data_IF_333440132455
#
_entry.id   IF_333440132455
#
_cell.length_a   1.000
_cell.length_b   1.000
_cell.length_c   1.000
_cell.angle_alpha   90.00
_cell.angle_beta   90.00
_cell.angle_gamma   90.00
#
_symmetry.space_group_name_H-M   'P 1'
#
loop_
_entity.id
_entity.type
_entity.pdbx_description
1 polymer ?
#
# COMPACT_ATOMS: atom_id res chain seq x y z
N UNK A 1 -0.53 1.96 11.46
CA UNK A 1 -0.92 2.38 10.16
C UNK A 1 -2.48 1.86 10.36
N UNK A 2 -3.78 2.61 9.76
CA UNK A 2 -4.74 2.76 10.29
C UNK A 2 -5.53 1.72 9.61
N UNK A 3 -5.06 0.05 9.62
CA UNK A 3 -5.65 -0.83 8.70
C UNK A 3 -6.69 -1.66 9.01
N UNK A 4 -7.17 -0.65 10.07
CA UNK A 4 -8.50 -1.74 10.90
C UNK A 4 -9.75 -1.66 10.04
N UNK A 5 -10.34 -0.64 9.33
CA UNK A 5 -11.09 -0.60 8.21
C UNK A 5 -10.91 -1.44 7.09
N UNK A 6 -10.08 -1.49 6.57
CA UNK A 6 -9.84 -2.94 5.69
C UNK A 6 -9.76 -4.32 6.29
N UNK A 7 -9.42 -4.62 7.22
CA UNK A 7 -9.56 -5.64 8.25
C UNK A 7 -11.08 -5.86 8.20
N UNK A 8 -12.01 -4.97 8.83
CA UNK A 8 -13.29 -4.81 9.39
C UNK A 8 -13.87 -5.62 7.92
N UNK A 9 -13.72 -4.85 6.88
CA UNK A 9 -14.46 -4.86 5.77
C UNK A 9 -14.57 -6.48 5.19
N UNK A 10 -13.01 -6.61 5.31
CA UNK A 10 -12.19 -7.87 5.00
C UNK A 10 -13.22 -9.24 5.47
N UNK A 11 -13.16 -8.79 7.32
CA UNK A 11 -13.92 -9.52 7.92
C UNK A 11 -15.75 -9.95 7.47
N UNK A 12 -16.16 -8.99 7.33
CA UNK A 12 -17.51 -8.79 6.44
C UNK A 12 -18.05 -10.05 5.44
N UNK A 13 -17.19 -9.26 4.29
CA UNK A 13 -16.91 -10.33 3.09
C UNK A 13 -16.87 -11.69 3.31
N UNK A 14 -15.39 -12.26 3.82
CA UNK A 14 -15.57 -13.02 4.14
C UNK A 14 -16.65 -14.25 4.66
N UNK A 15 -17.65 -13.63 5.69
CA UNK A 15 -18.81 -14.13 5.98
C UNK A 15 -19.96 -14.54 5.29
N UNK A 16 -20.21 -13.17 4.34
CA UNK A 16 -20.42 -13.14 3.07
C UNK A 16 -20.09 -14.28 2.25
N UNK A 17 -19.46 -14.42 2.28
CA UNK A 17 -18.97 -15.76 1.31
C UNK A 17 -18.84 -16.94 1.60
N UNK A 18 -18.58 -17.05 2.67
CA UNK A 18 -18.93 -18.46 3.61
C UNK A 18 -20.88 -18.69 3.95
N UNK A 19 -20.99 -17.56 4.22
CA UNK A 19 -22.37 -17.87 4.17
C UNK A 19 -23.70 -17.81 3.52
N UNK A 20 -22.99 -17.08 1.77
CA UNK A 20 -24.31 -15.95 0.75
C UNK A 20 -24.42 -14.77 1.38
N UNK A 21 -24.35 -14.41 2.88
CA UNK A 21 -24.77 -13.20 3.30
C UNK A 21 -23.93 -12.68 4.37
N UNK A 22 -23.36 -10.99 4.65
CA UNK A 22 -22.38 -10.52 5.75
C UNK A 22 -23.35 -9.96 6.55
N UNK A 23 -22.62 -10.51 7.92
CA UNK A 23 -23.01 -9.37 9.08
C UNK A 23 -23.26 -7.59 8.81
N UNK A 24 -24.10 -7.29 8.83
CA UNK A 24 -24.86 -6.16 8.16
C UNK A 24 -24.69 -5.53 9.88
N UNK A 25 -24.94 -5.96 10.52
CA UNK A 25 -25.26 -5.18 11.96
C UNK A 25 -23.73 -5.52 12.48
N UNK A 26 -22.36 -6.18 12.72
CA UNK A 26 -21.36 -6.33 12.80
C UNK A 26 -20.98 -5.03 12.00
N UNK A 27 -21.21 -4.52 10.66
CA UNK A 27 -20.32 -3.61 9.83
C UNK A 27 -20.62 -2.36 9.84
N UNK A 28 -21.70 -2.54 10.27
CA UNK A 28 -22.37 -0.65 10.79
C UNK A 28 -21.88 -0.75 12.42
N UNK A 29 -21.76 -1.48 13.47
CA UNK A 29 -21.09 -1.22 14.59
C UNK A 29 -19.42 -0.79 14.42
N UNK A 30 -19.05 -1.40 13.73
CA UNK A 30 -17.03 -1.13 13.72
C UNK A 30 -17.11 0.56 12.83
N UNK A 31 -18.09 -0.02 11.49
CA UNK A 31 -17.86 1.56 11.17
C UNK A 31 -18.11 2.46 11.93
N UNK A 32 -19.32 2.81 12.76
CA UNK A 32 -19.45 3.99 13.61
C UNK A 32 -18.26 4.06 14.99
N UNK A 33 -17.47 3.17 15.51
CA UNK A 33 -16.13 3.11 15.71
C UNK A 33 -15.12 3.24 14.90
N UNK A 34 -15.08 3.00 13.89
CA UNK A 34 -13.81 3.61 12.82
C UNK A 34 -14.01 5.08 12.32
N UNK A 35 -15.76 5.65 12.31
CA UNK A 35 -15.60 6.98 12.14
C UNK A 35 -15.31 7.94 13.27
N UNK A 36 -15.06 7.53 14.48
CA UNK A 36 -14.77 8.28 15.29
C UNK A 36 -13.42 8.01 15.82
N UNK A 37 -12.62 6.96 15.02
CA UNK A 37 -10.88 6.82 15.47
C UNK A 37 -10.40 7.71 13.83
N UNK A 38 -11.45 7.39 12.85
CA UNK A 38 -10.89 8.36 11.36
C UNK A 38 -11.27 9.80 11.93
N UNK A 39 -12.31 10.50 12.67
CA UNK A 39 -12.00 11.82 13.35
C UNK A 39 -11.11 11.89 13.86
N UNK A 40 -10.80 11.32 14.85
CA UNK A 40 -9.53 11.54 15.55
C UNK A 40 -8.13 11.83 14.94
N UNK A 41 -8.30 10.96 13.77
CA UNK A 41 -6.61 10.88 12.92
C UNK A 41 -6.44 12.64 12.47
N UNK A 42 -8.03 13.05 12.00
CA UNK A 42 -8.13 14.31 11.12
C UNK A 42 -7.46 15.30 11.75
N UNK A 43 -8.35 15.13 13.05
CA UNK A 43 -8.01 16.37 14.02
C UNK A 43 -6.96 16.16 15.03
N UNK A 44 -5.82 15.19 15.03
CA UNK A 44 -4.56 15.17 15.68
C UNK A 44 -3.36 14.92 15.09
N UNK A 45 -3.99 14.66 13.87
CA UNK A 45 -2.49 14.30 12.73
C UNK A 45 -2.52 15.25 11.47
N UNK A 46 -3.55 16.35 11.52
CA UNK A 46 -3.47 17.07 10.23
C UNK A 46 -3.56 18.56 11.17
N UNK A 47 -2.37 18.87 11.37
CA UNK A 47 -2.20 19.73 12.20
C UNK A 47 -2.57 21.55 11.93
N UNK A 48 -2.65 21.13 10.57
CA UNK A 48 -3.21 22.65 9.66
C UNK A 48 -4.30 22.48 9.29
N UNK A 49 -4.63 21.34 9.37
CA UNK A 49 -6.18 21.32 8.55
C UNK A 49 -6.24 21.04 7.06
N UNK A 50 -4.97 20.94 6.22
CA UNK A 50 -4.61 21.03 5.30
C UNK A 50 -4.77 19.70 4.46
N UNK A 51 -5.36 18.36 5.40
CA UNK A 51 -5.31 17.28 4.68
C UNK A 51 -3.66 16.63 4.19
N UNK A 52 -2.70 17.06 4.48
CA UNK A 52 -1.67 16.51 4.90
C UNK A 52 -0.77 15.92 6.28
N UNK A 53 -0.57 14.71 6.34
CA UNK A 53 -1.01 14.19 7.25
C UNK A 53 0.27 13.87 7.80
N UNK A 54 0.96 14.95 9.61
CA UNK A 54 1.58 14.55 10.24
C UNK A 54 1.68 13.63 11.48
N UNK A 55 2.34 12.34 11.54
CA UNK A 55 1.89 12.14 12.97
C UNK A 55 3.04 10.60 13.00
N UNK A 56 3.93 10.47 13.85
CA UNK A 56 4.79 9.81 14.69
C UNK A 56 4.93 8.29 14.14
N UNK A 57 4.62 7.62 15.18
CA UNK A 57 5.05 5.96 14.79
C UNK A 57 4.17 5.81 13.80
N UNK A 58 4.48 5.07 12.48
CA UNK A 58 3.55 4.12 11.64
C UNK A 58 3.39 3.39 11.28
N UNK A 59 4.31 2.56 12.13
CA UNK A 59 5.32 0.76 12.56
C UNK A 59 6.39 1.07 11.19
N UNK A 60 7.22 2.05 10.69
CA UNK A 60 8.12 1.86 9.64
C UNK A 60 8.84 2.73 10.62
N UNK A 61 9.76 2.14 11.30
CA UNK A 61 10.82 2.50 12.65
C UNK A 61 11.59 3.46 12.10
N UNK A 62 13.00 2.99 11.80
CA UNK A 62 13.84 3.52 11.16
C UNK A 62 13.72 3.85 9.70
N UNK A 63 12.74 3.66 8.86
CA UNK A 63 12.75 3.86 7.71
C UNK A 63 12.95 5.18 7.26
N UNK A 64 12.88 6.11 7.91
CA UNK A 64 13.23 7.95 7.53
C UNK A 64 14.23 8.26 7.82
N UNK A 65 14.75 9.54 7.74
CA UNK A 65 15.74 10.25 8.29
C UNK A 65 16.39 10.35 9.94
N UNK A 66 14.87 11.01 10.15
CA UNK A 66 14.58 11.49 11.69
C UNK A 66 13.61 10.26 12.73
N UNK A 67 13.99 10.57 13.83
CA UNK A 67 12.85 9.64 14.45
C UNK A 67 11.66 10.35 14.68
N UNK A 68 10.46 10.03 13.62
CA UNK A 68 9.27 10.60 13.59
C UNK A 68 8.52 10.69 14.80
N UNK A 69 8.70 10.18 16.20
CA UNK A 69 8.49 10.27 17.36
C UNK A 69 8.66 11.28 18.54
N UNK A 70 10.14 12.32 17.95
CA UNK A 70 11.20 13.21 18.26
C UNK A 70 10.58 14.30 18.02
N UNK A 71 10.80 15.19 18.30
CA UNK A 71 10.49 16.81 17.93
C UNK A 71 12.37 16.98 16.78
N UNK A 72 12.11 17.42 15.83
CA UNK A 72 12.92 17.58 14.92
C UNK A 72 14.08 18.45 15.34
N UNK A 73 15.31 18.29 15.28
CA UNK A 73 16.67 18.89 15.90
C UNK A 73 16.82 20.27 15.72
N UNK A 74 16.12 20.92 14.34
CA UNK A 74 16.57 22.40 14.08
C UNK A 74 14.84 22.88 14.07
N UNK A 75 14.06 22.31 14.89
CA UNK A 75 12.72 22.39 14.89
C UNK A 75 11.48 22.29 13.54
N UNK A 76 10.49 23.00 13.21
CA UNK A 76 9.94 22.76 12.15
C UNK A 76 9.26 21.28 11.95
N UNK A 77 8.73 20.66 11.00
CA UNK A 77 7.87 19.23 11.19
C UNK A 77 8.10 18.24 9.59
N UNK A 78 7.75 17.67 9.32
CA UNK A 78 7.55 16.42 8.57
C UNK A 78 6.25 16.45 8.06
N UNK A 79 6.12 16.48 6.52
CA UNK A 79 5.10 16.16 6.01
C UNK A 79 5.21 15.03 5.44
N UNK A 80 4.84 13.90 5.68
CA UNK A 80 4.76 12.26 5.76
C UNK A 80 3.88 11.53 4.33
N UNK A 81 4.69 10.88 3.32
CA UNK A 81 4.22 10.56 2.38
C UNK A 81 3.52 9.56 2.63
N UNK A 82 3.89 8.92 3.32
CA UNK A 82 3.17 7.58 3.96
C UNK A 82 1.78 7.49 4.82
N UNK A 83 2.35 8.38 6.10
CA UNK A 83 1.14 9.26 6.61
C UNK A 83 -0.40 9.84 5.83
N UNK A 84 -0.35 9.88 4.76
CA UNK A 84 -0.82 10.97 3.87
C UNK A 84 -1.96 9.51 3.16
N UNK A 85 -0.73 9.12 2.92
CA UNK A 85 -1.40 7.65 1.78
C UNK A 85 -1.77 7.13 2.45
N UNK A 86 -1.89 6.32 4.21
CA UNK A 86 -2.70 5.60 4.57
C UNK A 86 -3.56 6.56 5.58
N UNK A 87 -4.23 7.58 5.58
CA UNK A 87 -5.30 8.27 5.50
C UNK A 87 -6.16 8.46 4.70
N UNK A 88 -5.50 8.68 3.38
CA UNK A 88 -5.76 8.40 1.71
C UNK A 88 -6.93 6.60 1.50
N UNK A 89 -5.94 5.77 1.84
CA UNK A 89 -6.73 4.29 2.23
C UNK A 89 -7.46 4.02 3.31
N UNK A 90 -7.85 4.90 4.54
CA UNK A 90 -8.88 4.54 5.63
C UNK A 90 -9.65 5.39 4.85
N UNK A 91 -9.83 6.28 4.54
CA UNK A 91 -10.86 7.15 3.88
C UNK A 91 -11.59 6.30 2.35
N UNK A 92 -10.82 5.60 1.80
CA UNK A 92 -11.35 4.63 0.74
C UNK A 92 -12.19 3.17 1.13
N UNK A 93 -11.64 3.11 2.25
CA UNK A 93 -12.08 1.66 3.10
C UNK A 93 -13.50 2.61 3.76
N UNK A 94 -13.28 3.49 4.25
CA UNK A 94 -14.69 4.48 4.48
C UNK A 94 -15.81 4.10 3.81
N UNK A 95 -14.95 5.01 2.41
CA UNK A 95 -15.97 4.91 1.57
C UNK A 95 -16.79 3.71 1.07
N UNK A 96 -16.02 2.78 0.62
CA UNK A 96 -16.43 1.24 0.12
C UNK A 96 -17.35 0.63 1.09
N UNK A 97 -16.87 0.72 2.46
CA UNK A 97 -18.12 0.50 3.64
C UNK A 97 -19.14 1.36 3.56
N UNK A 98 -19.03 2.48 3.52
CA UNK A 98 -20.77 2.88 3.17
C UNK A 98 -21.11 3.01 2.20
N UNK A 99 -20.62 3.49 0.61
CA UNK A 99 -21.22 2.29 -0.23
C UNK A 99 -22.00 1.00 0.47
N UNK A 100 -21.53 -0.08 0.49
CA UNK A 100 -21.98 -1.28 0.74
C UNK A 100 -23.41 -0.82 1.82
N UNK A 101 -22.78 -0.54 3.19
CA UNK A 101 -24.36 0.07 3.59
C UNK A 101 -25.43 0.35 3.00
N UNK A 102 -25.59 1.64 2.19
CA UNK A 102 -25.68 2.52 1.84
C UNK A 102 -27.01 1.43 0.26
N UNK A 103 -25.99 0.27 0.30
CA UNK A 103 -27.14 -0.66 -0.80
C UNK A 103 -28.00 -1.01 0.36
N UNK A 104 -28.24 -1.14 1.72
CA UNK A 104 -29.07 -1.78 2.71
C UNK A 104 -30.06 -1.20 3.35
N UNK A 105 -29.74 0.33 3.36
CA UNK A 105 -29.85 1.21 4.12
C UNK A 105 -29.62 2.69 3.56
N UNK A 106 -29.68 2.88 2.49
CA UNK A 106 -29.55 3.91 1.78
C UNK A 106 -29.61 5.66 2.56
N UNK A 107 -30.83 5.60 3.29
CA UNK A 107 -31.36 6.83 3.56
C UNK A 107 -30.21 6.78 5.25
N UNK A 108 -29.47 6.40 5.72
CA UNK A 108 -28.07 6.40 6.49
C UNK A 108 -26.80 6.66 6.02
N UNK A 109 -26.64 5.66 5.21
CA UNK A 109 -24.85 5.91 4.59
C UNK A 109 -25.02 6.37 3.46
N UNK A 110 -25.88 7.00 2.60
CA UNK A 110 -25.64 7.21 1.13
C UNK A 110 -24.73 8.60 1.25
N UNK A 111 -25.23 9.84 2.84
CA UNK A 111 -23.83 11.03 2.39
C UNK A 111 -23.37 10.80 3.02
N UNK A 112 -22.71 9.58 4.00
CA UNK A 112 -21.92 8.82 4.46
C UNK A 112 -20.79 8.60 3.06
N UNK A 113 -20.80 8.16 2.05
CA UNK A 113 -20.61 8.01 1.28
C UNK A 113 -19.77 8.87 0.74
N UNK A 114 -20.86 10.02 0.16
CA UNK A 114 -20.32 11.41 -0.46
C UNK A 114 -19.47 12.09 0.41
N UNK A 115 -19.35 12.14 2.02
CA UNK A 115 -18.54 12.64 2.78
C UNK A 115 -17.35 11.77 2.31
N UNK A 116 -17.01 10.86 2.62
CA UNK A 116 -15.55 10.32 2.19
C UNK A 116 -15.44 10.47 0.72
N UNK A 117 -15.94 10.08 -0.20
CA UNK A 117 -15.46 10.35 -1.26
C UNK A 117 -15.01 12.27 -1.49
N UNK A 118 -15.48 13.06 -1.23
CA UNK A 118 -15.14 14.76 -1.38
C UNK A 118 -13.56 14.62 0.09
N UNK A 119 -13.92 14.00 1.11
CA UNK A 119 -12.25 14.46 1.72
C UNK A 119 -10.97 13.41 1.07
N UNK A 120 -11.19 12.34 0.64
CA UNK A 120 -10.56 11.36 -0.66
C UNK A 120 -10.02 12.68 -1.55
N UNK A 121 -10.87 13.19 -2.27
CA UNK A 121 -10.43 14.24 -3.02
C UNK A 121 -9.75 15.53 -2.69
N UNK A 122 -9.74 15.45 -1.44
CA UNK A 122 -8.83 16.66 -0.43
C UNK A 122 -7.44 16.17 -0.61
N UNK A 123 -7.92 14.97 0.28
CA UNK A 123 -6.65 14.35 0.67
C UNK A 123 -5.59 14.16 -0.67
N UNK A 124 -6.07 13.53 -2.18
CA UNK A 124 -4.95 13.21 -3.44
C UNK A 124 -4.63 15.35 -3.57
N UNK A 125 -5.71 16.20 -3.71
CA UNK A 125 -5.27 17.48 -3.95
C UNK A 125 -4.02 18.11 -2.90
N UNK A 126 -4.19 17.51 -1.49
CA UNK A 126 -2.78 17.60 -0.60
C UNK A 126 -1.91 17.04 -0.55
N UNK A 127 -1.80 15.59 -1.42
CA UNK A 127 -0.53 15.12 -1.71
C UNK A 127 0.07 15.42 -3.22
N UNK A 128 -0.39 16.37 -4.22
CA UNK A 128 0.13 16.62 -5.25
C UNK A 128 -1.29 17.64 -5.47
N UNK A 129 -0.14 19.03 -5.45
CA UNK A 129 -0.48 20.58 -5.14
C UNK A 129 -1.00 20.75 -6.77
N UNK A 130 -2.30 21.59 -7.02
CA UNK A 130 -2.22 22.10 -8.03
C UNK A 130 -0.57 23.11 -8.35
N UNK A 131 -0.66 22.89 -9.35
CA UNK A 131 0.80 24.24 -9.71
C UNK A 131 2.27 23.46 -9.67
N UNK A 132 3.04 24.43 -9.98
CA UNK A 132 4.56 23.94 -9.57
C UNK A 132 5.00 24.37 -7.99
N UNK A 133 5.11 23.45 -7.55
CA UNK A 133 5.63 23.49 -6.08
C UNK A 133 6.79 23.06 -5.65
N UNK A 134 8.16 23.26 -5.57
CA UNK A 134 9.50 22.96 -4.97
C UNK A 134 9.32 21.89 -3.75
N UNK A 135 8.47 21.69 -3.29
CA UNK A 135 8.29 21.46 -1.65
C UNK A 135 6.95 20.68 -1.43
N UNK A 136 6.65 19.84 -2.78
CA UNK A 136 4.83 18.57 -2.82
C UNK A 136 5.53 17.28 -2.54
N UNK A 137 4.74 16.69 -1.96
CA UNK A 137 4.76 15.54 -1.79
C UNK A 137 5.92 14.93 -2.79
N UNK A 138 4.86 14.66 -3.95
CA UNK A 138 5.56 14.48 -5.20
C UNK A 138 6.93 15.05 -5.47
N UNK A 139 7.50 14.45 -6.65
CA UNK A 139 8.48 15.04 -6.99
C UNK A 139 8.66 14.36 -8.91
N UNK A 140 8.06 15.42 -9.34
CA UNK A 140 8.30 15.37 -11.15
C UNK A 140 9.40 15.36 -12.06
N UNK A 141 10.24 15.51 -10.95
CA UNK A 141 11.96 14.95 -11.99
C UNK A 141 12.06 13.50 -11.81
N UNK A 142 11.93 13.23 -10.22
CA UNK A 142 12.25 11.96 -9.77
C UNK A 142 11.04 10.75 -10.32
N UNK A 143 9.68 11.46 -10.60
CA UNK A 143 8.49 10.33 -10.47
C UNK A 143 7.91 9.86 -9.50
N UNK A 144 8.30 10.22 -8.47
CA UNK A 144 8.47 9.65 -7.13
C UNK A 144 7.87 10.16 -5.87
N UNK A 145 7.25 9.67 -4.72
CA UNK A 145 6.58 9.99 -3.48
C UNK A 145 7.70 10.27 -2.48
N UNK A 146 8.06 11.45 -2.01
CA UNK A 146 8.93 11.41 -0.86
C UNK A 146 8.52 12.65 0.61
N UNK A 147 8.94 12.32 1.94
CA UNK A 147 8.19 13.22 2.88
C UNK A 147 8.70 14.64 2.70
N UNK A 148 8.40 15.28 3.13
CA UNK A 148 8.78 16.83 2.91
C UNK A 148 8.91 17.35 4.42
N UNK A 149 10.48 17.55 4.68
CA UNK A 149 10.97 18.46 5.63
C UNK A 149 10.32 20.12 5.61
N UNK A 150 9.84 20.91 6.68
CA UNK A 150 9.38 21.83 6.67
C UNK A 150 9.65 23.09 7.88
N UNK A 151 10.81 23.59 7.25
CA UNK A 151 11.79 24.56 8.37
C UNK A 151 10.21 25.62 9.25
N UNK A 152 10.92 25.76 10.50
CA UNK A 152 10.28 27.03 11.20
C UNK A 152 10.19 28.73 10.40
N UNK A 153 10.87 28.58 9.10
CA UNK A 153 11.02 29.87 8.30
C UNK A 153 9.91 29.45 7.14
N UNK A 154 8.96 28.25 6.73
CA UNK A 154 8.52 28.21 6.04
C UNK A 154 8.64 27.78 4.97
N UNK A 155 10.09 27.38 4.75
CA UNK A 155 11.12 26.94 3.57
C UNK A 155 10.64 25.21 3.85
N UNK A 156 10.03 24.49 2.57
CA UNK A 156 10.23 22.78 2.36
C UNK A 156 11.43 22.39 1.89
N UNK A 157 11.41 21.34 2.16
CA UNK A 157 12.52 20.30 1.12
C UNK A 157 11.88 19.13 0.93
N UNK A 158 12.46 18.48 0.11
CA UNK A 158 11.96 16.80 0.05
C UNK A 158 13.47 15.85 0.71
N UNK A 159 12.88 14.85 1.54
CA UNK A 159 14.02 13.86 1.94
C UNK A 159 13.98 12.73 0.58
N UNK A 160 14.57 12.97 -0.27
CA UNK A 160 14.51 12.08 -1.64
C UNK A 160 15.12 10.50 -1.04
N UNK A 161 14.29 10.09 -0.11
CA UNK A 161 14.80 8.59 0.69
C UNK A 161 14.03 7.39 -0.35
N UNK A 162 14.30 6.91 -1.49
CA UNK A 162 13.46 5.87 -1.88
C UNK A 162 13.24 4.77 -1.22
N UNK A 163 12.14 4.70 -0.59
CA UNK A 163 11.16 3.67 0.46
C UNK A 163 9.94 3.31 0.37
N UNK A 164 9.57 2.35 0.55
CA UNK A 164 7.91 1.97 0.76
C UNK A 164 7.00 3.24 1.18
N UNK A 165 7.20 4.25 1.92
CA UNK A 165 6.93 5.58 1.65
C UNK A 165 6.38 5.90 0.40
N UNK A 166 7.25 5.87 -0.70
CA UNK A 166 6.78 6.93 -1.89
C UNK A 166 5.59 5.54 -2.72
N UNK A 167 6.02 4.03 -2.08
CA UNK A 167 5.28 2.98 -3.02
C UNK A 167 3.61 3.04 -2.12
N UNK A 168 3.52 3.78 -1.06
CA UNK A 168 2.39 3.19 -0.51
C UNK A 168 1.34 3.32 -1.42
N UNK A 169 1.61 5.06 -2.47
CA UNK A 169 0.55 5.57 -3.00
C UNK A 169 -0.35 4.22 -3.52
N UNK A 170 0.42 3.07 -4.23
CA UNK A 170 -0.14 2.49 -5.06
C UNK A 170 -1.51 1.70 -4.21
N UNK A 171 -1.05 1.06 -2.58
CA UNK A 171 -2.20 0.51 -2.27
C UNK A 171 -3.33 1.26 -2.10
N UNK A 172 -3.67 2.24 -2.62
CA UNK A 172 -5.10 3.45 -2.61
C UNK A 172 -5.25 3.75 -3.82
N UNK A 173 -6.07 2.38 -3.75
CA UNK A 173 -6.67 2.27 -4.67
C UNK A 173 -8.43 1.43 -4.74
N UNK A 174 -9.53 2.50 -5.52
CA UNK A 174 -11.12 2.07 -4.94
C UNK A 174 -11.78 2.16 -6.34
N UNK A 175 -11.82 0.78 -7.25
CA UNK A 175 -12.75 0.90 -8.19
C UNK A 175 -14.21 0.66 -8.18
N UNK A 176 -15.11 1.54 -8.98
CA UNK A 176 -16.26 1.64 -8.41
C UNK A 176 -17.06 0.90 -9.82
N UNK A 177 -18.14 0.58 -9.47
CA UNK A 177 -18.31 -0.65 -10.89
C UNK A 177 -20.04 0.11 -11.67
N UNK A 178 -20.19 -0.04 -12.69
CA UNK A 178 -20.62 0.41 -13.31
C UNK A 178 -22.10 0.26 -13.07
N UNK A 179 -22.84 -0.17 -11.60
CA UNK A 179 -24.21 -0.64 -11.68
C UNK A 179 -24.27 0.26 -10.41
N UNK A 180 -23.35 0.78 -9.45
CA UNK A 180 -23.48 1.80 -8.46
C UNK A 180 -24.37 2.94 -9.17
N UNK A 181 -24.05 3.68 -10.22
CA UNK A 181 -24.72 4.67 -10.53
C UNK A 181 -26.30 4.64 -10.11
N UNK A 182 -26.69 3.50 -10.73
CA UNK A 182 -28.44 3.31 -10.82
C UNK A 182 -28.88 2.81 -9.41
N UNK A 183 -28.11 3.12 -8.24
CA UNK A 183 -28.86 2.05 -7.12
C UNK A 183 -28.33 3.40 -5.69
N UNK A 184 -27.73 4.29 -6.10
CA UNK A 184 -27.01 5.58 -5.33
C UNK A 184 -26.97 6.65 -6.29
N UNK A 185 -28.11 7.07 -6.66
CA UNK A 185 -28.53 8.13 -7.31
C UNK A 185 -27.51 9.59 -6.68
N UNK A 186 -28.06 9.71 -5.54
CA UNK A 186 -27.56 10.98 -4.44
C UNK A 186 -26.12 11.11 -4.29
N UNK A 187 -25.58 9.93 -4.19
CA UNK A 187 -23.97 10.05 -4.11
C UNK A 187 -23.23 10.15 -5.98
N UNK A 188 -24.21 10.00 -6.89
CA UNK A 188 -23.73 10.50 -8.52
C UNK A 188 -23.82 11.44 -8.21
N UNK A 189 -25.11 12.34 -7.93
CA UNK A 189 -25.30 13.85 -8.03
C UNK A 189 -24.22 14.52 -7.53
N UNK A 190 -23.65 14.11 -6.81
CA UNK A 190 -22.44 14.87 -5.70
C UNK A 190 -20.89 14.51 -6.41
N UNK A 191 -20.98 13.29 -6.85
CA UNK A 191 -19.61 13.56 -8.33
C UNK A 191 -19.82 13.77 -9.27
N UNK A 192 -20.65 14.05 -9.63
CA UNK A 192 -20.72 14.94 -10.84
C UNK A 192 -21.33 16.53 -10.50
N UNK A 193 -21.60 17.01 -9.44
CA UNK A 193 -21.23 17.93 -8.95
C UNK A 193 -19.92 18.57 -8.23
N UNK A 194 -19.15 17.53 -8.49
CA UNK A 194 -17.57 18.04 -8.15
C UNK A 194 -16.68 17.98 -9.18
N UNK A 195 -17.28 17.33 -10.11
CA UNK A 195 -16.38 17.15 -11.95
C UNK A 195 -16.95 18.40 -12.22
N UNK A 196 -18.24 19.06 -12.02
CA UNK A 196 -18.56 20.53 -12.96
C UNK A 196 -17.74 21.53 -11.76
N UNK A 197 -17.95 21.71 -10.83
CA UNK A 197 -18.02 22.42 -9.53
C UNK A 197 -16.60 22.75 -9.35
N UNK A 198 -15.81 21.89 -9.26
CA UNK A 198 -14.31 21.64 -8.33
C UNK A 198 -13.39 21.42 -9.45
N UNK A 199 -13.69 21.52 -10.57
CA UNK A 199 -12.73 20.42 -11.73
C UNK A 199 -10.90 20.60 -11.36
N UNK A 200 -10.92 21.42 -10.73
CA UNK A 200 -9.39 21.80 -9.77
C UNK A 200 -8.77 20.23 -8.98
N UNK A 201 -9.64 20.02 -8.55
CA UNK A 201 -9.76 18.89 -7.36
C UNK A 201 -9.84 17.64 -8.16
N UNK A 202 -10.74 17.41 -9.24
CA UNK A 202 -11.16 16.32 -9.56
C UNK A 202 -9.66 15.81 -10.64
N UNK A 203 -9.45 16.85 -11.07
CA UNK A 203 -8.51 16.71 -12.18
C UNK A 203 -6.85 15.99 -12.09
N UNK A 204 -6.92 15.88 -10.61
CA UNK A 204 -5.56 15.07 -9.89
C UNK A 204 -6.21 13.61 -9.71
N UNK A 205 -7.17 12.77 -10.07
CA UNK A 205 -7.81 11.99 -9.84
C UNK A 205 -8.18 10.94 -10.83
N UNK A 206 -6.95 9.81 -11.09
CA UNK A 206 -6.78 8.95 -12.78
C UNK A 206 -8.50 8.01 -12.54
N UNK A 207 -8.71 8.06 -13.87
CA UNK A 207 -9.92 7.58 -14.13
C UNK A 207 -10.95 7.27 -13.77
N UNK A 208 -11.58 8.84 -13.23
CA UNK A 208 -13.10 9.62 -12.54
C UNK A 208 -13.68 9.61 -14.15
N UNK A 209 -13.02 10.26 -14.97
CA UNK A 209 -13.43 10.80 -16.38
C UNK A 209 -13.28 9.53 -17.39
N UNK A 210 -12.59 8.39 -17.09
CA UNK A 210 -12.19 7.71 -18.60
C UNK A 210 -12.99 6.18 -17.43
N UNK A 211 -13.82 5.73 -18.45
CA UNK A 211 -14.18 4.41 -18.33
C UNK A 211 -13.14 3.36 -18.30
N UNK A 212 -13.31 2.53 -17.54
CA UNK A 212 -12.33 1.46 -17.34
C UNK A 212 -12.47 0.34 -17.95
N UNK A 213 -12.49 -0.69 -17.88
CA UNK A 213 -12.92 -2.67 -18.04
C UNK A 213 -14.20 -2.72 -17.56
N UNK A 214 -15.27 -2.87 -18.38
CA UNK A 214 -16.69 -2.89 -18.04
C UNK A 214 -17.28 -2.10 -17.42
N UNK A 215 -16.64 -0.63 -17.79
CA UNK A 215 -17.34 0.51 -17.79
C UNK A 215 -17.07 1.03 -16.43
N UNK A 216 -16.31 0.44 -15.64
CA UNK A 216 -15.32 0.85 -14.16
C UNK A 216 -15.22 2.50 -13.87
N UNK A 217 -15.24 2.63 -12.76
CA UNK A 217 -13.90 4.13 -12.73
C UNK A 217 -13.72 3.96 -11.18
N UNK A 218 -12.14 4.65 -11.34
CA UNK A 218 -11.14 4.43 -10.18
C UNK A 218 -11.12 6.04 -9.35
N UNK A 219 -10.96 5.71 -8.55
CA UNK A 219 -9.92 6.75 -7.41
C UNK A 219 -8.91 5.74 -6.87
N UNK A 220 -7.75 6.63 -7.59
CA UNK A 220 -6.31 6.63 -7.18
C UNK A 220 -5.75 7.91 -7.20
N UNK A 221 -4.54 7.56 -6.18
CA UNK A 221 -3.53 8.68 -6.15
C UNK A 221 -3.09 9.21 -7.56
N UNK A 222 -2.54 7.92 -7.79
CA UNK A 222 -1.70 8.06 -9.64
C UNK A 222 -2.20 7.72 -10.54
N UNK A 223 -1.45 8.68 -11.25
CA UNK A 223 -2.39 8.41 -13.13
C UNK A 223 -1.47 7.40 -13.58
N UNK A 224 -2.39 6.91 -14.84
CA UNK A 224 -1.32 6.28 -15.62
C UNK A 224 0.26 6.23 -16.05
N UNK A 225 0.70 8.33 -15.49
CA UNK A 225 1.84 8.61 -15.92
C UNK A 225 3.21 8.60 -14.88
N UNK A 226 2.02 8.30 -13.68
CA UNK A 226 2.99 8.70 -12.26
C UNK A 226 2.48 7.12 -11.89
N UNK A 227 1.67 6.32 -12.37
CA UNK A 227 1.55 4.54 -11.83
C UNK A 227 3.15 4.22 -12.94
N UNK A 228 2.94 4.39 -14.10
CA UNK A 228 4.10 4.08 -14.58
C UNK A 228 5.86 4.45 -14.14
N UNK A 229 5.64 5.70 -13.64
CA UNK A 229 6.85 6.09 -13.54
C UNK A 229 7.48 5.02 -11.30
N UNK A 230 5.95 5.56 -11.14
CA UNK A 230 6.35 4.41 -9.66
C UNK A 230 6.76 3.13 -9.89
N UNK A 231 5.90 1.93 -10.68
CA UNK A 231 6.31 0.97 -10.96
C UNK A 231 7.65 0.89 -11.74
N UNK A 232 8.35 1.64 -12.23
CA UNK A 232 9.77 1.40 -13.24
C UNK A 232 10.39 1.44 -11.83
N UNK A 233 10.34 1.95 -10.53
CA UNK A 233 11.40 1.84 -9.88
C UNK A 233 11.19 0.21 -8.91
N UNK A 234 9.83 0.34 -8.40
CA UNK A 234 9.10 -0.83 -7.68
C UNK A 234 9.59 -1.69 -8.50
N UNK A 235 9.72 -2.31 -9.40
CA UNK A 235 9.66 -3.22 -10.09
C UNK A 235 11.16 -3.36 -11.01
N UNK A 236 12.25 -2.66 -10.66
CA UNK A 236 13.52 -2.83 -10.92
C UNK A 236 14.77 -3.37 -9.97
N UNK A 237 15.16 -4.40 -10.45
CA UNK A 237 15.84 -5.30 -9.41
C UNK A 237 17.21 -4.62 -8.43
N UNK A 238 17.51 -3.18 -9.17
CA UNK A 238 18.69 -2.64 -8.60
C UNK A 238 18.07 -1.67 -7.71
N UNK A 239 16.68 -1.70 -7.31
CA UNK A 239 16.02 -1.02 -6.56
C UNK A 239 15.30 -1.66 -5.78
N UNK A 240 13.97 -1.86 -6.23
CA UNK A 240 13.28 -2.72 -4.78
C UNK A 240 13.06 -4.08 -5.13
N UNK A 241 12.76 -4.36 -6.31
CA UNK A 241 12.52 -5.92 -6.45
C UNK A 241 13.75 -7.21 -6.36
N UNK A 242 13.22 -7.84 -5.14
CA UNK A 242 14.36 -8.74 -5.30
C UNK A 242 13.88 -10.28 -5.54
N UNK A 243 14.78 -11.03 -5.52
CA UNK A 243 13.96 -12.44 -5.80
C UNK A 243 13.04 -13.03 -4.99
N UNK A 244 13.03 -11.99 -3.46
CA UNK A 244 12.15 -12.51 -2.35
C UNK A 244 10.65 -11.59 -1.93
N UNK A 245 11.12 -10.53 -3.09
CA UNK A 245 9.62 -9.90 -2.94
C UNK A 245 10.40 -8.22 -2.95
N UNK A 246 9.31 -7.34 -2.42
CA UNK A 246 9.80 -6.13 -2.70
C UNK A 246 10.08 -5.53 -1.43
N UNK A 247 11.99 -5.06 -1.41
CA UNK A 247 12.35 -4.41 -0.12
C UNK A 247 11.43 -3.28 0.31
N UNK A 248 11.88 -2.74 1.55
CA UNK A 248 11.55 -1.71 1.88
C UNK A 248 11.90 0.03 2.01
N UNK A 249 13.26 -0.03 1.58
CA UNK A 249 14.31 0.50 1.13
C UNK A 249 14.70 0.09 -0.39
N UNK A 250 14.73 0.89 -1.12
CA UNK A 250 15.86 0.75 -2.88
C UNK A 250 17.39 0.23 -2.60
N UNK A 251 17.53 -0.46 -2.89
CA UNK A 251 18.81 -0.93 -2.58
C UNK A 251 19.90 -0.10 -3.66
N UNK A 252 19.50 0.78 -4.12
CA UNK A 252 20.29 2.14 -5.01
C UNK A 252 20.84 2.59 -3.52
N UNK A 253 19.99 2.82 -2.57
CA UNK A 253 21.04 3.37 -1.53
C UNK A 253 22.39 2.87 -0.75
N UNK A 254 22.56 1.53 -1.25
CA UNK A 254 23.47 0.75 -0.96
C UNK A 254 24.94 1.32 -1.34
N UNK A 255 24.97 2.21 -2.53
CA UNK A 255 25.90 2.80 -3.51
C UNK A 255 25.80 4.44 -3.28
N UNK A 256 24.52 4.77 -3.10
CA UNK A 256 24.04 6.07 -2.95
C UNK A 256 23.51 6.57 -1.44
N UNK A 257 24.08 6.08 -0.32
CA UNK A 257 23.62 6.60 1.34
C UNK A 257 22.74 8.09 0.75
N UNK A 258 21.40 8.32 0.95
CA UNK A 258 20.97 9.87 2.15
C UNK A 258 21.82 10.11 3.01
N UNK A 259 21.96 11.07 2.51
CA UNK A 259 22.58 12.32 3.59
C UNK A 259 22.22 13.62 3.51
N UNK A 260 21.32 14.07 4.89
CA UNK A 260 20.87 14.88 5.37
C UNK A 260 22.23 15.89 5.77
N UNK A 261 22.07 16.90 5.61
CA UNK A 261 23.66 17.74 6.21
C UNK A 261 23.30 18.86 7.04
N UNK A 262 23.44 19.15 8.52
CA UNK A 262 22.88 19.91 9.25
C UNK A 262 24.27 20.97 9.99
N UNK A 263 23.71 21.94 10.71
CA UNK A 263 24.96 22.47 11.61
C UNK A 263 24.83 21.75 12.69
N UNK A 264 23.99 20.75 12.96
CA UNK A 264 24.14 19.86 14.00
C UNK A 264 24.83 18.31 13.24
N UNK A 265 25.24 18.01 12.64
CA UNK A 265 25.44 16.87 11.85
C UNK A 265 24.93 16.48 11.02
N UNK A 266 25.32 15.44 10.20
CA UNK A 266 24.57 14.67 9.42
C UNK A 266 24.01 13.69 9.49
N UNK A 267 23.19 13.36 9.00
CA UNK A 267 21.72 12.43 8.85
C UNK A 267 21.84 11.74 8.05
N UNK A 268 22.14 10.14 8.46
CA UNK A 268 22.05 9.28 7.29
C UNK A 268 21.11 8.13 7.10
N UNK A 269 21.00 7.62 5.77
CA UNK A 269 19.80 6.65 5.35
C UNK A 269 20.54 5.59 4.82
N UNK A 270 21.57 4.79 5.25
CA UNK A 270 21.89 3.65 4.36
C UNK A 270 20.81 2.12 3.97
N UNK A 271 21.69 1.41 2.84
CA UNK A 271 20.30 0.24 2.72
C UNK A 271 21.34 -0.93 3.50
N UNK A 272 20.37 -1.26 4.23
CA UNK A 272 20.92 -2.65 5.63
C UNK A 272 19.60 -3.80 4.89
N UNK A 273 19.94 -4.89 4.09
CA UNK A 273 18.72 -5.83 4.16
C UNK A 273 18.69 -6.48 5.16
N UNK A 274 19.32 -6.59 6.02
CA UNK A 274 19.32 -7.25 7.47
C UNK A 274 19.06 -6.31 8.73
N UNK A 275 19.35 -6.88 10.11
CA UNK A 275 19.24 -6.36 11.07
C UNK A 275 19.75 -4.64 10.99
N UNK A 276 19.61 -3.64 11.33
CA UNK A 276 20.03 -2.28 11.74
C UNK A 276 21.05 -2.51 12.21
N UNK A 277 22.33 -1.28 11.74
CA UNK A 277 23.66 -1.14 12.39
C UNK A 277 23.72 0.31 13.32
N UNK A 278 22.27 0.56 13.40
CA UNK A 278 22.51 1.87 14.01
C UNK A 278 21.39 1.46 15.66
N UNK A 279 21.03 1.87 16.61
CA UNK A 279 20.51 1.32 17.87
C UNK A 279 19.11 2.43 17.38
N UNK A 280 18.31 3.20 16.67
CA UNK A 280 17.43 3.84 16.24
C UNK A 280 16.21 2.73 16.91
N UNK A 281 15.47 2.99 17.78
CA UNK A 281 13.95 2.91 17.78
C UNK A 281 14.62 0.83 18.68
N UNK A 282 15.65 0.74 19.11
CA UNK A 282 16.11 -0.40 19.80
C UNK A 282 16.68 -1.43 19.32
N UNK A 283 17.14 -0.94 18.06
CA UNK A 283 17.93 -1.98 16.81
C UNK A 283 17.35 -3.37 16.19
N UNK A 284 15.88 -3.79 17.21
CA UNK A 284 15.71 -5.07 16.84
C UNK A 284 14.69 -4.58 15.19
N UNK A 285 14.57 -3.98 15.05
CA UNK A 285 13.14 -4.01 13.60
C UNK A 285 14.08 -3.15 12.61
N UNK A 286 14.04 -3.28 11.51
CA UNK A 286 15.02 -3.10 10.20
C UNK A 286 13.87 -2.66 8.97
N UNK A 287 13.71 -1.47 8.78
CA UNK A 287 13.12 -1.23 7.27
C UNK A 287 13.74 -0.35 6.32
N UNK A 288 15.05 -0.25 6.25
CA UNK A 288 16.33 0.04 5.95
C UNK A 288 16.89 -0.72 4.55
N UNK A 289 15.76 -1.85 4.62
CA UNK A 289 16.40 -2.64 3.05
C UNK A 289 15.29 -4.30 3.57
N UNK A 290 14.76 -4.75 4.38
CA UNK A 290 14.66 -6.09 4.62
C UNK A 290 13.23 -5.98 3.76
N UNK A 291 12.68 -6.96 3.57
CA UNK A 291 11.28 -7.85 2.75
C UNK A 291 10.45 -7.74 4.00
N UNK A 292 9.30 -7.10 4.05
CA UNK A 292 8.12 -7.07 4.75
C UNK A 292 7.13 -7.73 4.21
N UNK A 293 6.44 -9.01 4.62
CA UNK A 293 5.11 -9.60 4.07
C UNK A 293 3.75 -8.46 4.14
N UNK A 294 3.54 -7.86 5.17
CA UNK A 294 2.51 -7.32 5.24
C UNK A 294 2.23 -5.88 4.21
N UNK A 295 3.55 -5.79 3.71
CA UNK A 295 3.59 -4.29 2.81
C UNK A 295 3.10 -4.90 1.65
N UNK A 296 3.97 -6.06 1.21
CA UNK A 296 4.15 -7.33 -0.07
C UNK A 296 2.85 -7.38 -0.75
N UNK A 297 1.85 -7.55 0.62
CA UNK A 297 0.13 -8.22 0.27
C UNK A 297 -0.50 -7.14 0.22
N UNK A 298 -0.01 -5.59 0.73
CA UNK A 298 -0.84 -4.40 0.77
C UNK A 298 -0.34 -4.04 -1.35
N UNK A 299 0.90 -3.78 -1.47
CA UNK A 299 1.20 -3.53 -3.02
C UNK A 299 0.52 -4.68 -3.75
N UNK A 300 0.30 -6.01 -3.43
CA UNK A 300 -0.21 -6.94 -4.46
C UNK A 300 -1.91 -6.93 -4.32
N UNK A 301 -2.04 -6.29 -2.98
CA UNK A 301 -3.71 -5.98 -3.10
C UNK A 301 -3.93 -5.01 -4.12
N UNK A 302 -2.91 -3.62 -4.29
CA UNK A 302 -2.90 -2.63 -4.54
C UNK A 302 -3.27 -2.54 -6.55
N UNK A 303 -1.96 -3.81 -7.00
CA UNK A 303 -1.94 -3.84 -8.07
C UNK A 303 -3.28 -4.86 -8.76
N UNK A 304 -3.63 -5.53 -7.97
CA UNK A 304 -5.05 -5.98 -8.44
C UNK A 304 -6.10 -5.30 -8.55
N UNK A 305 -6.33 -4.13 -7.51
CA UNK A 305 -7.30 -3.49 -7.59
C UNK A 305 -7.12 -2.78 -8.91
N UNK A 306 -5.94 -2.22 -9.44
CA UNK A 306 -5.78 -1.27 -10.44
C UNK A 306 -5.79 -2.14 -11.74
N UNK A 307 -5.38 -3.14 -11.79
CA UNK A 307 -5.82 -4.17 -12.82
C UNK A 307 -7.43 -4.55 -12.93
N UNK A 308 -8.08 -4.30 -12.33
CA UNK A 308 -9.83 -4.37 -12.07
C UNK A 308 -9.87 -3.36 -13.13
N UNK A 309 -9.22 -2.07 -12.99
CA UNK A 309 -9.91 -1.00 -13.40
C UNK A 309 -9.12 -0.80 -15.41
N UNK A 310 -7.91 -1.03 -15.36
CA UNK A 310 -7.05 -0.88 -16.68
C UNK A 310 -7.10 -2.67 -17.22
N UNK A 311 -7.12 -3.88 -16.86
CA UNK A 311 -7.09 -5.28 -17.69
C UNK A 311 -5.95 -5.15 -18.58
N UNK A 312 -5.78 -5.92 -19.24
CA UNK A 312 -4.78 -6.26 -20.28
C UNK A 312 -3.65 -4.89 -20.88
N UNK A 313 -4.73 -4.22 -20.83
CA UNK A 313 -3.76 -2.70 -21.94
C UNK A 313 -2.98 -2.21 -21.57
N UNK A 314 -2.73 -1.76 -20.02
CA UNK A 314 -2.20 -1.67 -18.99
C UNK A 314 -1.04 -2.46 -18.82
N UNK A 315 0.30 -2.12 -19.60
CA UNK A 315 1.08 -3.19 -19.23
C UNK A 315 2.68 -2.08 -18.69
N UNK A 316 3.36 -2.93 -18.32
CA UNK A 316 4.41 -2.11 -18.01
C UNK A 316 5.94 -3.43 -17.46
N UNK A 317 7.15 -3.24 -17.70
CA UNK A 317 8.22 -3.97 -17.64
C UNK A 317 8.76 -4.37 -16.49
N UNK A 318 8.52 -5.59 -16.67
CA UNK A 318 8.84 -6.76 -14.81
C UNK A 318 9.59 -7.95 -15.13
N UNK A 319 11.08 -7.83 -14.70
CA UNK A 319 11.31 -6.53 -13.80
C UNK A 319 11.82 -5.71 -14.95
N UNK A 320 11.72 -4.17 -14.51
CA UNK A 320 12.41 -3.00 -15.40
C UNK A 320 13.63 -3.42 -15.95
N UNK A 321 13.74 -2.88 -17.18
CA UNK A 321 14.68 -3.60 -17.85
C UNK A 321 15.36 -4.82 -18.40
N UNK A 322 13.95 -5.43 -18.15
CA UNK A 322 14.23 -6.76 -19.28
C UNK A 322 13.36 -6.92 -20.43
N UNK A 323 12.82 -5.90 -21.09
CA UNK A 323 12.16 -6.14 -21.99
C UNK A 323 10.75 -6.89 -21.68
N UNK A 324 10.73 -7.66 -21.24
CA UNK A 324 9.32 -8.56 -20.67
C UNK A 324 8.04 -7.86 -20.06
N UNK A 325 7.13 -7.39 -20.88
CA UNK A 325 5.88 -6.95 -20.72
C UNK A 325 4.62 -7.60 -19.49
N UNK A 326 4.25 -6.87 -18.60
CA UNK A 326 3.18 -8.01 -17.78
C UNK A 326 2.24 -6.94 -17.46
N UNK A 327 1.01 -7.32 -17.56
CA UNK A 327 -0.06 -6.72 -17.39
C UNK A 327 0.26 -6.60 -15.45
N UNK A 328 -1.01 -5.58 -14.68
CA UNK A 328 -0.65 -5.78 -13.07
C UNK A 328 -1.04 -7.13 -12.68
N UNK A 329 -2.01 -8.06 -12.71
CA UNK A 329 -2.08 -8.95 -12.55
C UNK A 329 -0.84 -9.94 -12.50
N UNK A 330 -0.30 -10.03 -13.74
CA UNK A 330 0.88 -11.21 -14.09
C UNK A 330 2.34 -10.03 -12.75
N UNK A 331 1.91 -9.09 -12.69
CA UNK A 331 3.20 -8.78 -11.38
C UNK A 331 2.90 -8.92 -10.40
N UNK A 332 1.98 -8.84 -9.83
CA UNK A 332 0.78 -9.30 -8.84
C UNK A 332 1.23 -10.75 -8.50
N UNK A 333 1.58 -11.30 -9.84
CA UNK A 333 2.03 -12.92 -9.46
C UNK A 333 3.42 -13.11 -9.52
N UNK A 334 3.98 -12.64 -10.04
CA UNK A 334 5.47 -12.21 -9.97
C UNK A 334 6.20 -11.99 -8.72
N UNK A 335 5.79 -11.03 -7.89
CA UNK A 335 5.89 -10.81 -6.62
C UNK A 335 5.56 -11.84 -5.28
N UNK A 336 4.22 -12.22 -5.32
CA UNK A 336 3.36 -13.23 -5.11
C UNK A 336 4.86 -14.93 -4.85
N UNK A 337 5.10 -14.94 -6.52
CA UNK A 337 6.04 -16.08 -6.54
C UNK A 337 7.17 -15.86 -6.01
N UNK A 338 7.87 -14.43 -6.25
CA UNK A 338 9.44 -14.31 -5.26
C UNK A 338 9.32 -14.24 -3.96
N UNK A 339 7.89 -14.16 -3.43
CA UNK A 339 7.71 -14.34 -1.66
C UNK A 339 7.49 -15.43 -1.34
N UNK A 340 7.48 -16.68 -1.94
CA UNK A 340 6.96 -17.56 -2.20
C UNK A 340 8.40 -18.50 -1.76
N UNK A 341 8.96 -17.76 -2.50
CA UNK A 341 10.61 -18.56 -2.83
C UNK A 341 11.26 -18.38 -1.51
N UNK A 342 10.98 -17.71 -0.93
CA UNK A 342 11.27 -17.34 0.93
C UNK A 342 11.20 -18.90 1.55
N UNK A 343 10.51 -19.63 1.42
CA UNK A 343 10.16 -20.30 2.01
C UNK A 343 10.03 -21.56 1.25
N UNK A 344 10.65 -21.92 -0.19
CA UNK A 344 10.72 -23.30 -0.80
C UNK A 344 12.04 -23.44 -1.03
N UNK A 345 12.46 -25.08 -1.17
CA UNK A 345 13.71 -25.15 -1.51
C UNK A 345 13.96 -24.57 -3.24
N UNK A 346 15.05 -24.16 -3.01
CA UNK A 346 15.48 -24.04 -4.51
C UNK A 346 16.50 -25.06 -5.59
N UNK A 347 17.19 -25.18 -6.30
CA UNK A 347 17.87 -25.82 -7.26
C UNK A 347 18.80 -26.65 -6.33
N UNK A 348 19.37 -26.42 -5.26
CA UNK A 348 20.57 -26.49 -4.26
C UNK A 348 19.78 -27.62 -2.87
N UNK A 349 18.49 -27.62 -2.94
CA UNK A 349 17.41 -28.05 -1.88
C UNK A 349 17.46 -27.22 -0.89
N UNK A 350 18.09 -26.28 -0.82
CA UNK A 350 17.83 -25.34 0.37
C UNK A 350 16.99 -24.27 0.36
N UNK A 351 16.08 -24.07 1.54
CA UNK A 351 15.37 -23.18 1.60
C UNK A 351 15.70 -21.66 2.46
N UNK A 352 15.54 -20.05 1.43
CA UNK A 352 16.26 -19.01 1.82
C UNK A 352 15.99 -18.59 3.28
N UNK A 353 14.79 -18.83 3.41
CA UNK A 353 14.41 -18.50 5.47
C UNK A 353 15.74 -19.08 5.95
N UNK A 354 15.90 -20.34 6.09
CA UNK A 354 16.76 -20.69 7.12
C UNK A 354 18.82 -20.24 6.34
N UNK A 355 18.89 -18.78 5.71
CA UNK A 355 19.97 -18.69 4.86
C UNK A 355 21.10 -19.51 5.61
N UNK A 356 22.09 -19.45 5.78
CA UNK A 356 22.95 -20.35 6.44
C UNK A 356 23.16 -21.01 7.76
N UNK A 357 21.70 -21.12 8.17
CA UNK A 357 21.65 -21.98 9.21
C UNK A 357 21.58 -23.52 8.96
N UNK A 358 22.39 -23.85 8.63
CA UNK A 358 23.00 -25.38 8.64
C UNK A 358 22.06 -26.75 8.91
N UNK A 359 21.60 -26.75 10.19
CA UNK A 359 20.81 -27.50 11.04
C UNK A 359 19.14 -27.52 10.17
N UNK A 360 19.02 -26.32 10.06
CA UNK A 360 17.53 -25.89 9.75
C UNK A 360 17.46 -26.53 7.85
N UNK A 361 18.20 -26.55 7.24
CA UNK A 361 18.75 -26.89 6.00
C UNK A 361 19.02 -27.85 5.53
N UNK A 362 19.81 -28.69 6.33
CA UNK A 362 20.45 -30.33 6.28
C UNK A 362 19.67 -31.27 7.00
N UNK A 363 19.61 -31.34 8.35
CA UNK A 363 18.73 -31.92 9.57
C UNK A 363 17.74 -32.33 9.07
N UNK A 364 17.45 -34.41 8.60
CA UNK A 364 16.30 -35.39 8.72
C UNK A 364 15.07 -34.39 9.59
N UNK A 365 15.37 -34.29 11.01
CA UNK A 365 14.76 -34.11 11.92
C UNK A 365 13.94 -32.33 11.80
N UNK A 366 14.49 -31.92 11.31
CA UNK A 366 14.26 -30.40 11.10
C UNK A 366 13.87 -29.47 9.56
N UNK A 367 14.15 -29.56 9.09
CA UNK A 367 14.63 -29.57 7.53
C UNK A 367 12.87 -28.78 6.81
N UNK A 368 12.06 -29.33 7.53
CA UNK A 368 10.59 -29.34 7.21
C UNK A 368 9.78 -28.85 7.92
N UNK A 369 10.35 -28.18 9.04
CA UNK A 369 9.56 -27.57 9.96
C UNK A 369 9.69 -25.84 9.70
N UNK A 370 9.03 -25.75 8.66
CA UNK A 370 9.35 -24.24 7.98
C UNK A 370 8.60 -23.20 9.37
N UNK A 371 10.09 -22.54 9.81
CA UNK A 371 9.61 -21.07 10.54
C UNK A 371 9.28 -19.75 9.83
N UNK A 372 8.50 -19.22 10.41
CA UNK A 372 8.11 -17.72 9.85
C UNK A 372 8.34 -16.46 10.66
N UNK A 373 9.11 -15.95 10.05
CA UNK A 373 10.01 -14.76 10.87
C UNK A 373 9.39 -12.93 10.44
N UNK A 374 10.01 -12.39 11.56
CA UNK A 374 8.94 -10.70 11.34
C UNK A 374 9.58 -10.06 10.26
N UNK A 375 10.69 -10.62 9.50
CA UNK A 375 10.94 -10.05 8.10
C UNK A 375 11.81 -10.99 7.69
N UNK A 376 12.61 -10.51 6.36
CA UNK A 376 13.75 -11.19 5.26
C UNK A 376 14.45 -10.44 4.93
N UNK A 377 15.36 -10.72 4.66
CA UNK A 377 17.22 -10.56 4.07
C UNK A 377 16.74 -9.82 2.63
N UNK A 378 16.69 -8.38 2.59
CA UNK A 378 16.31 -7.78 1.27
C UNK A 378 16.94 -8.45 0.19
N UNK A 379 18.38 -8.89 0.31
CA UNK A 379 19.07 -9.97 -1.01
C UNK A 379 19.30 -11.56 -1.11
N UNK A 380 18.90 -12.21 0.09
CA UNK A 380 19.12 -13.60 0.24
C UNK A 380 17.88 -14.14 0.92
N UNK A 381 16.64 -13.91 1.20
CA UNK A 381 15.86 -13.91 1.71
C UNK A 381 15.69 -14.71 2.71
N UNK A 382 16.90 -14.62 3.84
CA UNK A 382 16.31 -15.12 5.33
C UNK A 382 15.69 -14.27 6.36
N UNK A 383 15.46 -15.46 6.70
CA UNK A 383 14.58 -14.99 8.18
C UNK A 383 15.08 -14.45 9.03
N UNK A 384 15.32 -12.95 9.66
CA UNK A 384 15.30 -12.03 10.51
C UNK A 384 14.27 -12.09 11.52
N UNK A 385 14.83 -11.10 12.71
CA UNK A 385 13.81 -11.17 14.15
C UNK A 385 13.31 -11.93 14.64
N UNK A 386 12.42 -11.82 15.39
CA UNK A 386 11.17 -12.76 16.13
C UNK A 386 11.21 -13.67 14.98
N UNK A 387 11.57 -15.24 15.29
CA UNK A 387 10.75 -16.34 14.77
C UNK A 387 9.56 -16.97 15.58
N UNK A 388 8.83 -17.71 14.79
CA UNK A 388 7.52 -17.82 14.80
C UNK A 388 6.49 -16.87 15.18
N UNK A 389 6.95 -15.80 14.21
CA UNK A 389 6.02 -14.77 13.60
C UNK A 389 4.98 -15.46 12.92
N UNK A 390 3.96 -16.28 13.03
CA UNK A 390 2.20 -16.05 12.25
C UNK A 390 1.47 -15.65 12.62
N UNK A 391 1.71 -14.27 12.36
CA UNK A 391 1.24 -13.06 12.67
C UNK A 391 1.18 -12.62 11.52
N UNK A 392 1.70 -11.29 10.77
CA UNK A 392 1.48 -11.05 9.67
C UNK A 392 2.58 -12.02 8.08
N UNK A 393 3.24 -12.72 8.43
CA UNK A 393 3.60 -13.67 8.04
C UNK A 393 2.91 -14.51 7.19
N UNK A 394 2.35 -15.12 8.08
CA UNK A 394 1.02 -15.87 7.48
C UNK A 394 0.51 -15.62 5.98
N UNK A 395 0.31 -14.45 5.75
CA UNK A 395 -0.28 -13.79 4.91
C UNK A 395 0.03 -15.00 3.34
N UNK A 396 1.62 -15.12 3.80
CA UNK A 396 1.89 -15.92 2.55
C UNK A 396 1.46 -17.09 1.82
N UNK A 397 1.16 -17.82 2.72
CA UNK A 397 -0.17 -19.00 2.73
C UNK A 397 -1.64 -18.11 2.31
N UNK A 398 -2.27 -17.20 2.01
CA UNK A 398 -3.67 -16.65 1.45
C UNK A 398 -2.64 -15.85 0.08
N UNK A 399 -1.43 -15.72 -0.09
CA UNK A 399 -1.13 -14.92 -1.45
C UNK A 399 -0.94 -16.72 -2.40
N UNK A 400 -0.61 -17.90 -1.89
CA UNK A 400 -0.48 -19.06 -2.80
C UNK A 400 -1.90 -19.19 -3.05
N UNK A 401 -2.44 -19.71 -2.30
CA UNK A 401 -3.90 -20.15 -2.28
C UNK A 401 -4.55 -19.04 -2.98
N UNK A 402 -4.87 -17.87 -3.37
CA UNK A 402 -4.98 -16.73 -3.92
C UNK A 402 -4.52 -17.05 -6.13
N UNK A 403 -2.99 -16.89 -6.03
CA UNK A 403 -2.92 -17.41 -6.92
C UNK A 403 -3.06 -18.48 -7.58
N UNK A 404 -3.28 -19.87 -7.02
CA UNK A 404 -3.76 -21.11 -7.44
C UNK A 404 -4.96 -21.17 -7.55
N UNK A 405 -5.68 -20.35 -7.26
CA UNK A 405 -7.43 -20.23 -7.01
C UNK A 405 -8.02 -19.61 -8.17
N UNK A 406 -7.67 -18.31 -8.66
CA UNK A 406 -7.51 -17.21 -9.39
C UNK A 406 -6.70 -17.21 -10.53
N UNK A 407 -7.64 -17.31 -11.86
CA UNK A 407 -6.74 -17.30 -13.37
C UNK A 407 -7.39 -15.53 -13.85
N UNK A 408 -6.47 -15.27 -14.64
CA UNK A 408 -6.74 -14.15 -15.12
C UNK A 408 -7.72 -14.07 -15.91
N UNK A 409 -8.41 -14.81 -16.44
CA UNK A 409 -9.84 -15.19 -17.01
C UNK A 409 -10.95 -14.62 -15.78
N UNK A 410 -11.01 -15.53 -15.15
CA UNK A 410 -11.90 -15.00 -14.46
C UNK A 410 -12.18 -13.84 -14.09
N UNK A 411 -10.58 -12.94 -13.66
CA UNK A 411 -10.90 -11.05 -13.50
C UNK A 411 -11.65 -10.99 -15.04
N UNK A 412 -11.94 -11.35 -16.21
CA UNK A 412 -12.11 -10.56 -17.30
C UNK A 412 -13.64 -10.53 -17.61
N UNK A 413 -13.94 -11.65 -17.13
CA UNK A 413 -15.24 -12.54 -17.43
C UNK A 413 -16.36 -11.34 -16.86
N UNK A 414 -16.59 -10.50 -16.52
CA UNK A 414 -17.52 -9.25 -15.84
C UNK A 414 -17.73 -10.19 -14.16
N UNK A 415 -16.86 -10.60 -13.57
CA UNK A 415 -16.79 -10.77 -12.34
C UNK A 415 -16.63 -9.10 -11.76
N UNK A 416 -17.88 -9.13 -10.81
CA UNK A 416 -17.28 -7.51 -10.02
C UNK A 416 -16.04 -7.70 -9.47
N UNK A 417 -15.52 -6.06 -8.66
CA UNK A 417 -14.29 -5.99 -8.13
C UNK A 417 -15.07 -7.03 -6.38
N UNK A 418 -16.13 -7.22 -6.04
CA UNK A 418 -16.54 -8.13 -5.02
C UNK A 418 -16.43 -9.58 -5.41
N UNK A 419 -16.60 -9.83 -6.49
CA UNK A 419 -16.76 -10.96 -6.95
C UNK A 419 -14.98 -11.68 -7.17
N UNK A 420 -14.21 -10.81 -7.22
CA UNK A 420 -12.67 -11.15 -7.46
C UNK A 420 -11.93 -11.41 -6.01
N UNK A 421 -12.20 -10.40 -5.26
CA UNK A 421 -11.63 -10.52 -4.05
C UNK A 421 -12.57 -11.97 -3.02
N UNK A 422 -13.41 -12.39 -3.76
CA UNK A 422 -15.04 -13.31 -3.30
C UNK A 422 -13.95 -14.79 -3.96
N UNK A 423 -13.31 -14.52 -5.31
CA UNK A 423 -13.06 -15.72 -5.77
C UNK A 423 -11.25 -16.10 -5.27
N UNK A 424 -10.51 -14.96 -4.88
CA UNK A 424 -9.33 -14.94 -4.24
C UNK A 424 -9.55 -15.76 -2.73
N UNK A 425 -10.75 -15.79 -2.17
CA UNK A 425 -11.37 -16.70 -1.23
C UNK A 425 -11.80 -18.08 -1.67
N UNK A 426 -12.21 -18.49 -2.89
CA UNK A 426 -12.91 -19.86 -2.99
C UNK A 426 -11.88 -21.54 -2.89
N UNK A 427 -10.66 -21.72 -2.53
CA UNK A 427 -10.40 -23.12 -2.59
C UNK A 427 -10.17 -22.84 -1.31
N UNK A 428 -10.84 -23.50 -0.45
CA UNK A 428 -10.88 -24.37 0.24
C UNK A 428 -12.07 -25.58 0.17
N UNK A 429 -11.37 -26.89 -0.43
CA UNK A 429 -12.43 -28.11 -0.26
C UNK A 429 -12.24 -28.57 1.28
N UNK A 430 -13.52 -28.22 1.40
CA UNK A 430 -13.60 -29.03 3.27
C UNK A 430 -11.98 -29.98 3.59
#
# INVERSE_FOLDING_TARGET
>A
PPVHAWAAYFIYWNERELHGQGDLDFLKRIFQKLLLNFTWWVNRKDTEGNNVFEGGFLGLDNIGVFDRSAPLPMGGRLDQADGTAWMAFYCQMMLEIALELAMHDRAAYEELACKFYEHFLWIVAAMDRIGVHEDELWDEEDGFFYDVLRFPDGRGTRLKVRSLVGLLSLAVSTVITSEMPEKLPDFMQRVQWYNENRPELVAKISGLHTPGVGGRRLLAILDDTKLRQVLAYMLDENEFLSDYGIRALSRYHLDHPYIFSTNWGDYRVDYEPAESTTGLFGGNSNWRGPIWMPMNALLIRGLISLYGYYGDDFQVECPTGSGRMMNLWQVSQEISRRLTNIFVRNDQGRRPVYGDTETFQTDPHWRDYILFYEYFHGDNGAGIGASHQTGWTGLVAKLIQLFGDVSEADLKDGIDKEDLIHRVEEAVPN
#
